data_IF_752140228055
#
_entry.id   IF_752140228055
#
_cell.length_a   1.000
_cell.length_b   1.000
_cell.length_c   1.000
_cell.angle_alpha   90.00
_cell.angle_beta   90.00
_cell.angle_gamma   90.00
#
_symmetry.space_group_name_H-M   'P 1'
#
loop_
_entity.id
_entity.type
_entity.pdbx_description
1 polymer ?
#
# COMPACT_ATOMS: atom_id res chain seq x y z
N UNK A 1 -4.42 -20.76 -21.76
CA UNK A 1 -3.44 -21.02 -21.43
C UNK A 1 -3.30 -20.89 -19.89
N UNK A 2 -2.55 -21.73 -19.24
CA UNK A 2 -2.20 -21.33 -17.99
C UNK A 2 -0.88 -21.47 -17.97
N UNK A 3 0.00 -20.61 -17.02
CA UNK A 3 1.44 -20.97 -16.32
C UNK A 3 1.24 -21.65 -14.58
N UNK A 4 1.81 -22.53 -14.37
CA UNK A 4 1.85 -23.25 -13.66
C UNK A 4 3.56 -22.39 -12.55
N UNK A 5 3.33 -22.74 -11.31
CA UNK A 5 4.02 -22.46 -10.44
C UNK A 5 4.09 -23.51 -9.42
N UNK A 6 4.77 -24.27 -9.31
CA UNK A 6 4.75 -25.62 -8.25
C UNK A 6 5.69 -24.84 -6.96
N UNK A 7 5.02 -25.77 -5.90
CA UNK A 7 5.34 -25.55 -4.32
C UNK A 7 5.39 -23.50 -4.41
N UNK A 8 4.28 -23.23 -4.35
CA UNK A 8 3.74 -21.84 -3.78
C UNK A 8 3.01 -22.29 -2.33
N UNK A 9 3.66 -21.22 -1.52
CA UNK A 9 3.27 -20.96 -0.19
C UNK A 9 2.17 -20.52 -0.09
N UNK A 10 0.74 -20.58 0.71
CA UNK A 10 -0.25 -19.87 1.37
C UNK A 10 -0.17 -19.99 2.90
N UNK A 11 -0.48 -19.20 3.06
CA UNK A 11 -0.26 -18.88 4.44
C UNK A 11 -1.32 -17.53 4.93
N UNK A 12 -1.63 -17.31 6.52
CA UNK A 12 -2.29 -16.49 7.18
C UNK A 12 -1.48 -15.14 7.16
N UNK A 13 -2.00 -14.28 6.92
CA UNK A 13 -0.72 -13.11 7.13
C UNK A 13 -0.64 -12.97 8.64
N UNK A 14 -1.81 -12.28 9.19
CA UNK A 14 -1.72 -12.10 10.42
C UNK A 14 -1.34 -13.03 11.88
N UNK A 15 -0.95 -14.20 11.28
CA UNK A 15 -0.80 -15.65 12.29
C UNK A 15 0.43 -15.49 11.73
N UNK A 16 1.24 -15.58 11.19
CA UNK A 16 2.53 -15.33 10.81
C UNK A 16 2.94 -13.78 10.84
N UNK A 17 2.49 -12.79 10.87
CA UNK A 17 3.08 -11.15 11.74
C UNK A 17 3.16 -11.29 12.99
N UNK A 18 1.82 -11.80 13.93
CA UNK A 18 1.67 -12.11 15.03
C UNK A 18 3.20 -13.29 15.79
N UNK A 19 3.34 -14.54 14.95
CA UNK A 19 4.55 -15.09 15.49
C UNK A 19 5.72 -14.25 14.92
N UNK A 20 5.86 -13.14 14.23
CA UNK A 20 7.38 -12.37 14.04
C UNK A 20 7.70 -11.40 14.67
N UNK A 21 6.00 -10.85 15.53
CA UNK A 21 5.75 -9.78 16.16
C UNK A 21 6.19 -10.13 17.78
N UNK A 22 6.39 -11.63 18.06
CA UNK A 22 6.24 -12.24 19.62
C UNK A 22 7.53 -11.29 20.11
N UNK A 23 8.77 -11.04 19.71
CA UNK A 23 10.24 -11.41 20.42
C UNK A 23 10.48 -9.82 20.52
N UNK A 24 9.23 -9.14 19.83
CA UNK A 24 9.53 -7.57 19.50
C UNK A 24 9.02 -6.44 20.59
N UNK A 25 9.64 -5.00 21.32
CA UNK A 25 9.31 -4.48 21.96
C UNK A 25 7.78 -3.28 20.68
N UNK A 26 7.01 -3.80 20.84
CA UNK A 26 5.94 -2.77 19.95
C UNK A 26 5.10 -1.77 21.07
N UNK A 27 5.48 -0.33 20.24
CA UNK A 27 4.58 0.79 21.17
C UNK A 27 3.30 1.02 20.38
N UNK A 28 1.74 0.44 20.86
CA UNK A 28 1.24 1.07 20.44
C UNK A 28 0.68 2.80 20.76
N UNK A 29 -0.06 3.24 19.97
CA UNK A 29 -0.81 4.66 20.26
C UNK A 29 0.40 5.86 20.24
N UNK A 30 1.81 5.63 19.61
CA UNK A 30 2.90 5.94 19.80
C UNK A 30 3.19 6.31 18.11
N UNK A 31 1.98 7.34 18.07
CA UNK A 31 2.57 8.05 16.03
C UNK A 31 3.63 8.60 15.71
N UNK A 32 3.93 8.26 14.83
CA UNK A 32 5.58 8.56 14.97
C UNK A 32 5.26 9.92 13.62
N UNK A 33 5.60 10.95 14.17
CA UNK A 33 5.51 12.50 13.51
C UNK A 33 6.30 13.29 12.69
N UNK A 34 7.52 13.21 13.07
CA UNK A 34 9.07 13.58 12.68
C UNK A 34 10.42 12.96 12.71
N UNK A 35 10.77 13.17 11.48
CA UNK A 35 12.28 12.48 12.06
C UNK A 35 13.09 13.70 12.55
N UNK A 36 13.81 13.29 13.90
CA UNK A 36 14.59 14.49 14.42
C UNK A 36 16.58 13.63 13.98
N UNK A 37 17.25 14.90 14.34
CA UNK A 37 18.15 14.40 13.77
C UNK A 37 18.80 13.27 14.50
N UNK A 38 18.17 12.76 15.99
CA UNK A 38 18.53 12.48 16.81
C UNK A 38 17.67 10.95 16.90
N UNK A 39 16.74 10.75 16.27
CA UNK A 39 15.59 9.98 16.55
C UNK A 39 14.43 10.38 16.16
N UNK A 40 13.16 9.86 16.23
CA UNK A 40 12.02 9.93 15.55
C UNK A 40 10.99 10.73 17.03
N UNK A 41 10.63 12.10 16.96
CA UNK A 41 9.40 12.44 16.97
C UNK A 41 8.09 12.25 17.13
N UNK A 42 7.21 11.68 18.12
CA UNK A 42 5.95 11.10 18.48
C UNK A 42 5.00 12.02 19.24
N UNK A 43 3.85 10.77 19.18
CA UNK A 43 2.33 12.15 19.89
C UNK A 43 3.04 12.06 21.36
N UNK A 44 3.58 11.07 21.78
CA UNK A 44 4.01 10.80 23.20
C UNK A 44 5.20 10.96 23.92
N UNK A 45 6.43 11.92 22.87
CA UNK A 45 7.89 11.96 23.35
C UNK A 45 8.62 11.94 22.24
N UNK A 46 9.98 12.26 22.59
CA UNK A 46 11.19 11.41 21.29
C UNK A 46 11.17 10.43 21.49
N UNK A 47 11.54 9.49 20.63
CA UNK A 47 12.14 8.21 20.76
C UNK A 47 13.60 8.25 20.06
N UNK A 48 15.19 7.94 20.73
CA UNK A 48 16.21 8.18 19.95
C UNK A 48 16.29 6.57 19.74
N UNK A 49 17.05 6.70 18.48
CA UNK A 49 18.10 5.72 17.82
C UNK A 49 18.66 5.89 17.10
N UNK A 50 19.51 5.11 16.72
CA UNK A 50 21.53 5.06 16.13
C UNK A 50 20.85 4.57 14.37
N UNK A 51 19.67 3.95 14.02
CA UNK A 51 19.14 3.32 12.99
C UNK A 51 17.81 3.33 12.94
N UNK A 52 17.25 3.88 11.70
CA UNK A 52 15.57 4.36 11.50
C UNK A 52 15.55 3.32 10.12
N UNK A 53 13.98 2.93 10.03
CA UNK A 53 14.34 2.17 9.29
C UNK A 53 12.12 2.51 9.52
N UNK A 54 11.81 2.71 8.56
CA UNK A 54 10.66 3.74 7.59
C UNK A 54 10.14 2.51 6.83
N UNK A 55 9.00 2.00 7.50
CA UNK A 55 7.93 1.05 6.87
C UNK A 55 6.31 1.52 6.89
N UNK A 56 6.12 2.76 7.09
CA UNK A 56 4.98 3.30 6.96
C UNK A 56 4.03 2.98 6.26
N UNK A 57 4.71 1.98 5.29
CA UNK A 57 3.48 2.15 3.88
C UNK A 57 3.80 3.06 3.24
N UNK A 58 3.09 4.33 3.12
CA UNK A 58 3.57 5.70 2.72
C UNK A 58 4.52 6.43 3.75
N UNK A 59 5.44 6.61 2.86
CA UNK A 59 6.77 7.41 3.99
C UNK A 59 5.94 8.71 4.48
N UNK A 60 6.23 8.56 5.55
CA UNK A 60 5.44 9.67 6.36
C UNK A 60 6.25 11.02 6.55
N UNK A 61 7.38 11.04 5.62
CA UNK A 61 8.21 12.26 6.51
C UNK A 61 8.66 12.49 4.34
N UNK A 62 7.58 13.71 4.27
CA UNK A 62 7.64 13.89 3.18
C UNK A 62 9.14 15.05 2.36
N UNK A 63 9.35 15.28 3.22
CA UNK A 63 10.75 16.48 3.28
C UNK A 63 11.92 15.79 2.58
N UNK A 64 12.12 14.39 2.74
CA UNK A 64 13.63 13.95 1.99
C UNK A 64 13.07 13.68 1.24
N UNK A 65 13.94 12.92 0.07
CA UNK A 65 13.58 11.52 -0.70
C UNK A 65 12.65 11.83 -1.22
N UNK A 66 11.91 12.48 -1.88
CA UNK A 66 10.77 12.95 -2.95
C UNK A 66 9.99 11.57 -3.22
N UNK A 67 9.71 11.27 -2.05
CA UNK A 67 9.04 9.99 -1.93
C UNK A 67 7.47 10.27 -2.84
N UNK A 68 6.50 11.82 -2.39
CA UNK A 68 5.41 12.15 -3.17
C UNK A 68 5.32 11.80 -4.92
N UNK A 69 6.25 12.56 -5.04
CA UNK A 69 6.66 12.34 -6.67
C UNK A 69 6.89 10.27 -7.39
N UNK A 70 6.91 9.71 -6.00
CA UNK A 70 7.92 8.01 -6.86
C UNK A 70 6.76 7.42 -6.66
N UNK A 71 5.80 7.70 -5.62
CA UNK A 71 4.50 6.81 -5.07
C UNK A 71 3.36 7.44 -5.49
N UNK A 72 2.14 6.71 -5.98
CA UNK A 72 0.89 6.47 -6.07
C UNK A 72 0.19 5.58 -5.04
N UNK A 73 -0.84 5.32 -5.14
CA UNK A 73 -1.71 4.33 -4.36
C UNK A 73 -3.12 3.60 -5.38
N UNK A 74 -3.00 2.36 -5.64
CA UNK A 74 -4.18 1.21 -6.09
C UNK A 74 -5.22 1.44 -5.07
N UNK A 75 -6.12 1.00 -5.63
CA UNK A 75 -7.40 0.37 -4.72
C UNK A 75 -7.86 -1.21 -5.56
N UNK A 76 -7.70 -2.16 -4.47
CA UNK A 76 -8.61 -3.41 -5.19
C UNK A 76 -9.65 -3.69 -4.33
N UNK A 77 -10.25 -4.99 -4.70
CA UNK A 77 -11.27 -5.41 -4.05
C UNK A 77 -11.37 -7.24 -3.69
N UNK A 78 -11.89 -7.25 -2.80
CA UNK A 78 -12.09 -8.50 -2.56
C UNK A 78 -13.40 -9.03 -1.85
N UNK A 79 -13.86 -10.25 -2.56
CA UNK A 79 -15.17 -11.20 -1.79
C UNK A 79 -14.58 -12.22 -1.18
N UNK A 80 -15.25 -12.40 -0.27
CA UNK A 80 -15.20 -13.91 0.43
C UNK A 80 -16.58 -14.96 0.59
N UNK A 81 -16.57 -15.70 -0.21
CA UNK A 81 -17.09 -16.59 -0.80
C UNK A 81 -17.58 -17.65 -0.61
N UNK A 82 -18.87 -18.13 0.44
CA UNK A 82 -19.06 -19.00 1.07
C UNK A 82 -19.96 -20.14 0.21
N UNK A 83 -19.83 -21.53 -0.11
CA UNK A 83 -20.46 -22.45 -1.11
C UNK A 83 -20.29 -22.14 -2.47
N UNK A 84 -18.69 -21.35 -2.62
CA UNK A 84 -18.11 -21.26 -4.16
C UNK A 84 -17.12 -22.47 -3.90
N UNK A 85 -17.16 -22.29 -5.96
CA UNK A 85 -16.03 -23.64 -6.07
C UNK A 85 -14.63 -23.76 -4.75
N UNK A 86 -14.31 -25.02 -4.34
CA UNK A 86 -13.17 -25.26 -4.08
C UNK A 86 -12.23 -25.21 -5.30
N UNK A 87 -10.84 -24.55 -5.59
CA UNK A 87 -10.36 -24.00 -6.81
C UNK A 87 -8.89 -25.17 -6.64
N UNK A 88 -8.57 -25.01 -5.27
CA UNK A 88 -7.42 -26.07 -5.10
C UNK A 88 -5.72 -25.34 -5.80
N UNK A 89 -5.58 -24.66 -5.63
CA UNK A 89 -4.42 -23.68 -5.66
C UNK A 89 -4.96 -22.08 -5.69
N UNK A 90 -3.54 -21.02 -5.89
CA UNK A 90 -3.98 -19.79 -6.21
C UNK A 90 -3.54 -19.54 -7.69
N UNK A 91 -4.75 -18.50 -7.75
CA UNK A 91 -4.56 -18.05 -9.61
C UNK A 91 -4.59 -16.72 -9.55
N UNK A 92 -4.33 -16.12 -10.50
CA UNK A 92 -4.45 -14.84 -10.99
C UNK A 92 -4.17 -14.59 -12.55
N UNK A 93 -5.41 -13.96 -12.78
CA UNK A 93 -5.28 -13.95 -14.18
C UNK A 93 -4.35 -12.42 -15.20
N UNK A 94 -3.92 -12.73 -16.11
CA UNK A 94 -2.48 -12.22 -16.44
C UNK A 94 -3.06 -10.68 -17.21
N UNK A 95 -4.63 -10.86 -17.62
CA UNK A 95 -5.42 -9.82 -18.22
C UNK A 95 -5.11 -8.23 -17.17
N UNK A 96 -4.76 -7.45 -17.70
CA UNK A 96 -4.98 -6.09 -16.38
C UNK A 96 -6.16 -5.48 -15.58
N UNK A 97 -5.95 -5.82 -14.35
CA UNK A 97 -7.48 -5.69 -14.35
C UNK A 97 -8.18 -7.00 -13.62
N UNK A 98 -7.73 -8.34 -14.13
CA UNK A 98 -8.38 -9.42 -14.14
C UNK A 98 -8.13 -9.80 -12.90
N UNK A 99 -8.45 -11.26 -12.44
CA UNK A 99 -9.02 -11.65 -11.04
C UNK A 99 -8.21 -12.72 -10.29
N UNK A 100 -8.44 -12.69 -9.18
CA UNK A 100 -7.59 -13.27 -8.55
C UNK A 100 -8.45 -14.47 -7.22
N UNK A 101 -8.00 -15.73 -7.63
CA UNK A 101 -8.75 -16.45 -6.57
C UNK A 101 -7.99 -17.34 -5.51
N UNK A 102 -8.11 -17.60 -4.78
CA UNK A 102 -7.65 -18.57 -3.76
C UNK A 102 -8.48 -19.22 -2.73
N UNK A 103 -8.25 -20.25 -1.89
CA UNK A 103 -9.67 -20.87 -1.06
C UNK A 103 -8.83 -20.54 0.30
N UNK A 104 -9.60 -20.25 1.44
CA UNK A 104 -9.14 -20.29 2.80
C UNK A 104 -10.09 -20.48 3.66
N UNK A 105 -10.46 -21.24 4.77
CA UNK A 105 -10.99 -21.76 5.44
C UNK A 105 -12.68 -21.73 5.22
N UNK A 106 -12.49 -22.58 4.14
CA UNK A 106 -13.90 -23.18 3.07
C UNK A 106 -14.41 -21.92 2.38
N UNK A 107 -14.18 -20.95 2.32
CA UNK A 107 -14.15 -20.02 1.26
C UNK A 107 -13.84 -19.55 0.39
N UNK A 108 -14.12 -19.49 -1.04
CA UNK A 108 -13.27 -18.98 -1.84
C UNK A 108 -13.15 -17.45 -1.76
N UNK A 109 -11.80 -16.94 -1.70
CA UNK A 109 -11.48 -15.15 -2.24
C UNK A 109 -11.64 -14.98 -3.32
N UNK A 110 -12.14 -14.14 -3.69
CA UNK A 110 -12.08 -13.72 -5.30
C UNK A 110 -11.80 -12.20 -5.52
N UNK A 111 -10.95 -11.74 -5.59
CA UNK A 111 -10.39 -10.44 -5.60
C UNK A 111 -9.90 -9.90 -7.35
N UNK A 112 -9.89 -8.40 -7.22
CA UNK A 112 -9.99 -7.95 -8.37
C UNK A 112 -10.47 -6.32 -9.04
N UNK A 113 -10.62 -5.75 -9.55
CA UNK A 113 -11.15 -4.53 -9.88
C UNK A 113 -9.93 -3.12 -9.16
N UNK A 114 -8.76 -3.85 -10.08
CA UNK A 114 -7.45 -2.52 -9.80
C UNK A 114 -7.47 -1.21 -9.96
N UNK A 115 -7.18 -0.42 -9.52
CA UNK A 115 -7.42 0.84 -10.20
C UNK A 115 -6.83 1.94 -9.18
N UNK A 116 -6.01 3.59 -9.85
CA UNK A 116 -6.18 4.62 -8.97
C UNK A 116 -6.92 4.62 -7.90
N UNK A 117 -6.49 4.74 -6.60
CA UNK A 117 -7.09 5.42 -5.58
C UNK A 117 -8.50 6.79 -5.86
N UNK A 118 -9.04 7.16 -5.41
CA UNK A 118 -9.74 8.15 -5.72
C UNK A 118 -10.51 8.49 -7.28
N UNK A 119 -9.87 7.14 -7.96
CA UNK A 119 -11.19 7.05 -9.36
C UNK A 119 -12.12 6.47 -9.40
N UNK A 120 -13.09 6.87 -10.60
CA UNK A 120 -14.00 5.83 -10.66
C UNK A 120 -13.90 4.60 -10.52
N UNK A 121 -14.18 3.49 -10.56
CA UNK A 121 -14.01 2.08 -10.85
C UNK A 121 -15.91 1.19 -10.36
N UNK A 122 -15.36 -0.19 -10.57
CA UNK A 122 -16.85 -0.57 -10.36
C UNK A 122 -16.52 -1.42 -8.65
N UNK A 123 -15.82 -1.19 -8.14
CA UNK A 123 -15.54 -1.77 -6.84
C UNK A 123 -15.95 -2.32 -6.50
N UNK A 124 -16.62 -2.98 -5.57
CA UNK A 124 -17.64 -4.37 -5.09
C UNK A 124 -18.69 -4.63 -5.92
N UNK A 125 -19.28 -4.11 -6.26
CA UNK A 125 -20.31 -4.22 -7.15
C UNK A 125 -19.86 -4.54 -8.52
N UNK A 126 -18.97 -4.75 -9.19
CA UNK A 126 -18.24 -5.20 -10.46
C UNK A 126 -17.39 -6.83 -9.73
N UNK A 127 -17.59 -7.28 -8.55
CA UNK A 127 -16.90 -8.35 -8.22
C UNK A 127 -18.24 -8.94 -8.03
N UNK A 128 -19.01 -8.30 -6.91
CA UNK A 128 -20.46 -9.19 -6.64
C UNK A 128 -20.84 -9.22 -8.27
N UNK A 129 -21.30 -8.88 -9.77
CA UNK A 129 -21.71 -8.88 -10.55
C UNK A 129 -21.23 -10.31 -11.14
N UNK A 130 -19.32 -10.26 -11.10
CA UNK A 130 -19.13 -11.70 -11.32
C UNK A 130 -19.27 -12.79 -11.17
N UNK A 131 -19.47 -12.53 -9.08
CA UNK A 131 -19.64 -13.39 -8.71
C UNK A 131 -21.08 -14.13 -8.54
N UNK A 132 -22.03 -13.50 -9.12
CA UNK A 132 -23.22 -13.90 -9.03
C UNK A 132 -23.59 -14.34 -10.87
N UNK A 133 -22.95 -14.15 -11.67
CA UNK A 133 -22.41 -14.32 -13.01
C UNK A 133 -21.48 -16.41 -12.88
N UNK A 134 -20.59 -16.31 -12.11
CA UNK A 134 -19.54 -17.51 -12.22
C UNK A 134 -20.20 -18.68 -11.06
N UNK A 135 -20.57 -17.71 -9.88
CA UNK A 135 -20.97 -18.38 -8.06
C UNK A 135 -22.22 -17.93 -8.16
N UNK A 136 -23.47 -18.47 -8.34
CA UNK A 136 -24.87 -18.05 -8.54
C UNK A 136 -25.31 -18.48 -6.95
N UNK A 137 -24.95 -19.56 -6.95
CA UNK A 137 -25.08 -20.70 -5.73
C UNK A 137 -24.71 -20.00 -4.11
N UNK A 138 -23.39 -18.82 -4.43
CA UNK A 138 -22.35 -18.41 -3.48
C UNK A 138 -22.90 -17.21 -2.66
N UNK A 139 -23.10 -17.57 -1.38
CA UNK A 139 -22.91 -16.19 -0.34
C UNK A 139 -22.14 -15.59 -0.30
N UNK A 140 -21.92 -14.00 0.01
CA UNK A 140 -20.66 -13.15 0.09
C UNK A 140 -20.46 -13.32 1.67
N UNK A 141 -19.33 -13.52 2.50
CA UNK A 141 -19.60 -13.90 3.64
C UNK A 141 -18.76 -12.54 4.17
N UNK A 142 -18.14 -12.08 3.39
CA UNK A 142 -17.17 -10.60 3.78
C UNK A 142 -16.72 -10.20 2.15
N UNK A 143 -16.74 -8.82 2.65
CA UNK A 143 -16.04 -8.06 1.55
C UNK A 143 -14.87 -7.02 2.32
N UNK A 144 -13.54 -6.51 1.81
CA UNK A 144 -12.91 -5.76 1.96
C UNK A 144 -11.90 -5.49 0.23
N UNK A 145 -11.32 -4.21 1.25
CA UNK A 145 -10.55 -3.54 -0.14
C UNK A 145 -9.29 -3.21 0.43
N UNK A 146 -8.10 -2.93 -0.67
CA UNK A 146 -6.64 -2.96 -0.31
C UNK A 146 -6.81 -1.28 -0.67
N UNK A 147 -5.41 -1.18 -0.15
CA UNK A 147 -4.65 0.25 -0.47
C UNK A 147 -3.46 -0.25 -0.62
N UNK A 148 -3.33 -0.03 -2.02
CA UNK A 148 -1.53 -0.56 -2.08
C UNK A 148 -0.76 0.65 -2.77
N UNK A 149 0.52 0.86 -2.11
CA UNK A 149 1.37 1.45 -2.17
C UNK A 149 2.33 1.73 -3.57
N UNK A 150 2.07 2.01 -4.89
CA UNK A 150 3.08 1.42 -5.49
C UNK A 150 3.90 2.27 -6.72
N UNK A 151 5.26 1.88 -6.75
CA UNK A 151 6.54 2.59 -7.55
C UNK A 151 6.11 3.39 -8.83
N UNK A 152 7.13 3.54 -9.65
CA UNK A 152 6.86 4.35 -10.80
C UNK A 152 7.53 2.74 -11.72
N UNK A 153 8.33 2.04 -11.40
CA UNK A 153 8.97 0.97 -11.69
C UNK A 153 8.99 -0.44 -11.81
N UNK A 154 7.52 -0.51 -10.83
CA UNK A 154 6.98 -2.15 -10.16
C UNK A 154 8.29 -2.77 -9.68
N UNK A 155 9.23 -1.95 -8.78
CA UNK A 155 9.92 -2.30 -7.92
C UNK A 155 9.49 -1.42 -6.68
N UNK A 156 9.75 -2.22 -5.35
CA UNK A 156 10.16 -1.62 -3.93
C UNK A 156 10.99 -0.76 -4.45
N UNK A 157 10.95 0.52 -3.25
CA UNK A 157 12.02 1.24 -3.01
C UNK A 157 12.78 0.94 -1.35
N UNK A 158 13.85 0.46 -1.04
CA UNK A 158 14.40 -0.23 0.20
C UNK A 158 15.70 0.55 -0.25
N UNK A 159 16.08 0.78 1.29
CA UNK A 159 17.58 1.37 1.24
C UNK A 159 17.50 2.62 1.86
N UNK A 160 18.85 3.16 1.91
CA UNK A 160 19.04 4.32 2.65
C UNK A 160 17.76 5.66 1.85
N UNK A 161 17.22 6.00 3.23
CA UNK A 161 15.93 7.34 3.26
C UNK A 161 16.24 8.54 2.17
N UNK A 162 17.21 9.17 2.27
CA UNK A 162 17.83 10.13 1.63
C UNK A 162 19.54 10.10 1.32
N UNK A 163 20.27 11.08 0.85
CA UNK A 163 21.38 11.92 1.43
C UNK A 163 21.63 12.40 2.61
N UNK A 164 21.09 13.19 2.94
CA UNK A 164 20.95 14.15 4.22
C UNK A 164 20.58 13.29 5.40
N UNK A 165 20.15 11.86 5.79
CA UNK A 165 19.27 11.19 6.47
C UNK A 165 20.39 10.28 6.71
N UNK A 166 21.79 10.34 7.61
CA UNK A 166 22.68 8.96 7.79
C UNK A 166 22.38 8.09 8.56
N UNK A 167 21.83 6.94 8.32
CA UNK A 167 21.33 5.79 9.27
C UNK A 167 19.85 5.78 9.45
N UNK A 168 19.13 6.40 8.42
CA UNK A 168 17.82 6.46 7.92
C UNK A 168 17.91 5.84 6.75
N UNK A 169 16.66 4.59 6.52
CA UNK A 169 16.32 3.58 5.70
C UNK A 169 14.73 3.93 5.37
N UNK A 170 14.27 2.98 4.30
CA UNK A 170 13.05 3.23 3.92
C UNK A 170 12.60 1.40 3.14
N UNK A 171 11.71 1.00 3.64
CA UNK A 171 11.19 0.04 2.70
C UNK A 171 9.49 0.45 2.54
N UNK A 172 9.09 0.14 1.20
CA UNK A 172 7.84 0.98 0.64
C UNK A 172 7.87 0.73 -1.02
N UNK A 173 6.37 0.63 -1.66
CA UNK A 173 6.13 0.43 -2.89
C UNK A 173 6.02 -0.89 -3.11
N UNK A 174 5.91 -1.65 -2.29
CA UNK A 174 5.40 -3.16 -2.21
C UNK A 174 4.37 -3.28 -3.64
N UNK A 175 3.75 -2.35 -3.95
CA UNK A 175 2.68 -3.08 -4.08
C UNK A 175 1.42 -4.07 -3.72
N UNK A 176 1.07 -4.69 -4.68
CA UNK A 176 0.50 -5.76 -3.88
C UNK A 176 1.20 -7.17 -3.77
N UNK A 177 2.45 -7.38 -3.93
CA UNK A 177 3.26 -8.00 -3.64
C UNK A 177 4.28 -8.05 -2.30
N UNK A 178 3.57 -7.63 -1.26
CA UNK A 178 4.28 -7.34 -0.07
C UNK A 178 4.59 -8.80 0.40
N UNK A 179 4.52 -9.94 0.64
CA UNK A 179 4.41 -10.96 1.23
C UNK A 179 5.52 -11.42 0.04
N UNK A 180 5.52 -11.76 -1.17
CA UNK A 180 6.73 -11.89 -1.92
C UNK A 180 8.12 -11.61 -1.66
N UNK A 181 8.38 -10.39 -1.51
CA UNK A 181 9.20 -9.50 -1.56
C UNK A 181 9.61 -9.03 -0.06
N UNK A 182 9.12 -9.01 1.18
CA UNK A 182 9.32 -8.95 2.35
C UNK A 182 10.41 -9.38 2.98
N UNK A 183 10.45 -11.21 2.59
CA UNK A 183 12.01 -11.43 3.22
C UNK A 183 13.90 -11.12 2.73
N UNK A 184 13.26 -10.83 1.24
CA UNK A 184 14.53 -9.91 0.35
C UNK A 184 14.44 -8.74 0.75
N UNK A 185 13.42 -7.92 1.60
CA UNK A 185 13.75 -6.74 2.06
C UNK A 185 14.12 -6.42 3.70
N UNK A 186 14.02 -7.51 3.98
CA UNK A 186 14.95 -8.02 5.73
C UNK A 186 15.92 -8.08 5.35
N UNK A 187 16.46 -8.66 4.99
CA UNK A 187 17.64 -9.66 4.19
C UNK A 187 18.87 -8.41 3.94
N UNK A 188 17.73 -7.45 3.15
CA UNK A 188 18.40 -6.29 2.14
C UNK A 188 19.15 -5.24 3.29
N UNK A 189 18.17 -4.83 4.43
CA UNK A 189 18.05 -3.89 5.29
C UNK A 189 18.90 -4.09 6.35
N UNK A 190 18.93 -5.70 6.95
CA UNK A 190 19.61 -6.15 7.46
C UNK A 190 21.19 -6.22 7.34
N UNK A 191 21.55 -6.14 6.26
CA UNK A 191 22.74 -6.25 5.72
C UNK A 191 23.36 -4.69 5.74
N UNK A 192 22.37 -3.83 5.18
CA UNK A 192 22.54 -2.30 4.87
C UNK A 192 22.54 -1.42 6.41
N UNK A 193 21.82 -2.25 7.42
CA UNK A 193 21.92 -1.75 8.50
C UNK A 193 23.48 -2.01 9.39
N UNK A 194 23.71 -3.28 8.90
CA UNK A 194 24.53 -4.12 10.10
C UNK A 194 26.13 -3.17 8.70
N UNK A 195 25.96 -2.88 7.77
CA UNK A 195 27.28 -2.00 6.86
C UNK A 195 27.89 -3.03 6.46
N UNK A 196 27.34 -4.29 6.48
CA UNK A 196 27.25 -5.32 5.24
C UNK A 196 26.74 -5.01 3.30
N UNK A 197 27.55 -5.09 2.43
CA UNK A 197 27.05 -4.99 0.79
C UNK A 197 26.74 -5.79 0.83
N UNK A 198 25.21 -5.60 0.03
CA UNK A 198 24.07 -6.47 -0.41
C UNK A 198 24.13 -6.08 -2.22
N UNK A 199 24.47 -7.22 -2.60
CA UNK A 199 24.61 -7.22 -4.32
C UNK A 199 23.16 -6.77 -5.29
N UNK A 200 21.96 -6.95 -4.05
CA UNK A 200 20.37 -6.19 -4.74
C UNK A 200 20.35 -5.18 -4.09
N UNK A 201 21.58 -4.44 -3.72
CA UNK A 201 20.69 -2.80 -3.17
C UNK A 201 20.76 -2.10 -4.38
N UNK A 202 21.38 -2.15 -5.42
CA UNK A 202 21.52 -1.39 -6.50
C UNK A 202 20.19 -1.34 -7.43
N UNK A 203 19.55 -2.44 -7.45
CA UNK A 203 17.99 -2.82 -7.68
C UNK A 203 16.78 -2.25 -7.00
N UNK A 204 17.14 -2.17 -5.49
CA UNK A 204 16.09 -1.71 -4.71
C UNK A 204 16.01 -0.01 -3.93
N UNK A 205 17.53 0.51 -4.52
CA UNK A 205 17.73 1.79 -4.35
C UNK A 205 16.47 3.07 -4.37
N UNK A 206 16.35 3.22 -3.27
CA UNK A 206 15.46 4.62 -3.24
C UNK A 206 16.09 5.59 -4.17
N UNK A 207 16.92 5.63 -4.44
CA UNK A 207 18.04 6.88 -5.21
C UNK A 207 18.05 6.54 -6.94
N UNK A 208 17.12 5.60 -7.53
CA UNK A 208 16.93 5.33 -8.90
C UNK A 208 16.47 6.19 -9.59
N UNK A 209 16.59 6.19 -11.10
CA UNK A 209 16.00 7.14 -11.80
C UNK A 209 14.42 6.95 -11.29
N UNK A 210 13.81 7.88 -11.59
CA UNK A 210 12.44 8.43 -11.52
C UNK A 210 11.75 9.05 -13.06
N UNK A 211 12.70 9.01 -13.56
CA UNK A 211 11.95 9.11 -15.26
C UNK A 211 11.57 7.92 -15.69
N UNK A 212 10.57 7.43 -15.48
CA UNK A 212 9.24 7.12 -16.00
C UNK A 212 8.15 7.19 -16.75
N UNK A 213 7.52 6.23 -18.11
CA UNK A 213 6.34 6.86 -18.23
C UNK A 213 5.09 7.82 -16.56
N UNK A 214 5.30 6.61 -15.54
CA UNK A 214 4.10 6.54 -14.87
C UNK A 214 4.51 8.36 -14.07
N UNK A 215 5.35 8.62 -14.04
CA UNK A 215 5.83 9.90 -13.31
C UNK A 215 5.09 11.26 -14.08
N UNK A 216 4.89 10.85 -15.57
CA UNK A 216 4.05 12.00 -16.52
C UNK A 216 2.73 11.83 -16.08
N UNK A 217 2.21 10.57 -16.15
CA UNK A 217 0.73 10.01 -15.59
C UNK A 217 0.67 10.40 -14.25
N UNK A 218 1.08 10.36 -13.32
CA UNK A 218 1.11 10.41 -11.99
C UNK A 218 1.00 12.36 -11.75
N UNK A 219 2.22 13.20 -12.06
CA UNK A 219 1.93 14.83 -12.69
C UNK A 219 0.75 14.90 -13.19
N UNK A 220 0.84 14.96 -14.54
CA UNK A 220 -0.96 15.11 -15.50
C UNK A 220 -1.85 14.79 -14.01
N UNK A 221 -2.19 13.87 -13.62
CA UNK A 221 -3.42 13.65 -12.52
C UNK A 221 -3.38 14.67 -11.12
N UNK A 222 -1.84 14.66 -10.63
CA UNK A 222 -1.72 15.79 -9.40
C UNK A 222 -2.01 17.20 -10.02
N UNK A 223 -1.90 17.69 -11.29
CA UNK A 223 -2.22 19.14 -11.77
C UNK A 223 -3.70 18.94 -11.88
N UNK A 224 -4.58 18.11 -12.82
CA UNK A 224 -5.32 18.26 -12.81
C UNK A 224 -6.39 18.24 -11.56
N UNK A 225 -5.97 17.53 -10.60
CA UNK A 225 -6.88 17.92 -9.06
C UNK A 225 -6.63 18.89 -8.37
N UNK A 226 -5.06 19.69 -8.49
CA UNK A 226 -4.79 20.00 -7.68
C UNK A 226 -5.66 21.68 -8.09
N UNK A 227 -5.71 21.67 -9.51
CA UNK A 227 -6.92 22.77 -10.33
C UNK A 227 -8.59 22.94 -10.43
N UNK A 228 -8.95 21.43 -10.10
CA UNK A 228 -10.02 21.10 -9.60
C UNK A 228 -10.68 22.01 -8.40
N UNK A 229 -11.74 22.98 -8.40
CA UNK A 229 -12.74 23.32 -7.62
C UNK A 229 -13.25 22.16 -6.48
N UNK A 230 -13.15 22.16 -5.44
CA UNK A 230 -13.69 21.43 -4.99
C UNK A 230 -13.81 21.78 -3.30
N UNK A 231 -14.93 21.04 -2.23
CA UNK A 231 -14.63 21.12 -1.11
C UNK A 231 -15.16 19.88 -0.47
N UNK A 232 -14.64 18.99 0.23
CA UNK A 232 -13.18 19.32 1.06
C UNK A 232 -12.03 19.13 0.11
N UNK A 233 -10.93 19.29 0.65
CA UNK A 233 -9.65 19.32 -0.26
C UNK A 233 -9.09 18.90 0.87
N UNK A 234 -7.59 18.00 0.25
CA UNK A 234 -6.62 16.83 0.94
C UNK A 234 -5.82 17.62 1.75
N UNK A 235 -6.59 17.47 3.06
CA UNK A 235 -5.23 18.11 3.80
C UNK A 235 -3.45 17.77 3.64
N UNK A 236 -3.29 17.01 2.60
CA UNK A 236 -1.79 16.57 2.38
C UNK A 236 -1.48 17.97 1.65
N UNK A 237 -1.75 17.78 0.57
CA UNK A 237 -1.31 19.01 -1.03
C UNK A 237 -2.69 19.82 -1.41
N UNK A 238 -3.75 19.66 -1.04
CA UNK A 238 -4.95 19.87 -1.35
C UNK A 238 -5.34 19.91 -2.68
N UNK A 239 -4.82 18.65 -3.52
CA UNK A 239 -5.80 17.74 -4.29
C UNK A 239 -7.18 17.74 -3.99
N UNK A 240 -7.59 18.02 -5.25
CA UNK A 240 -9.23 17.75 -4.89
C UNK A 240 -9.77 16.25 -4.38
N UNK A 241 -10.80 16.19 -3.80
CA UNK A 241 -11.14 14.56 -2.66
C UNK A 241 -12.34 14.44 -3.62
N UNK A 242 -12.50 12.80 -3.76
CA UNK A 242 -13.50 12.47 -4.43
C UNK A 242 -14.27 11.51 -3.31
N UNK A 243 -15.60 11.21 -3.28
CA UNK A 243 -16.35 10.80 -2.55
C UNK A 243 -16.38 9.06 -3.15
N UNK A 244 -16.00 8.63 -2.20
CA UNK A 244 -16.57 6.90 -1.80
C UNK A 244 -17.62 6.61 -1.69
N UNK A 245 -18.84 6.28 -1.94
CA UNK A 245 -19.91 6.24 -1.26
C UNK A 245 -19.91 4.53 -0.55
N UNK A 246 -19.28 3.62 -1.48
CA UNK A 246 -19.25 2.47 -1.25
C UNK A 246 -18.28 2.29 0.59
N UNK A 247 -17.47 3.05 0.80
CA UNK A 247 -16.91 3.18 2.31
C UNK A 247 -17.26 4.44 3.07
N UNK A 248 -17.94 5.50 2.58
CA UNK A 248 -18.70 6.59 3.10
C UNK A 248 -16.98 7.46 3.55
N UNK A 249 -16.22 7.61 2.50
CA UNK A 249 -14.84 7.93 2.45
C UNK A 249 -14.64 9.27 1.54
N UNK A 250 -13.64 10.40 1.87
CA UNK A 250 -12.82 11.20 1.02
C UNK A 250 -11.63 10.56 -0.14
N UNK A 251 -11.92 10.25 -1.15
CA UNK A 251 -10.15 9.77 -1.05
C UNK A 251 -9.70 10.91 -2.20
N UNK A 252 -8.31 11.02 -2.14
CA UNK A 252 -7.55 11.24 -2.95
C UNK A 252 -6.54 10.96 -4.12
N UNK A 253 -7.13 11.16 -5.02
CA UNK A 253 -6.29 10.71 -6.73
C UNK A 253 -5.05 11.19 -6.54
N UNK A 254 -4.52 11.67 -6.23
CA UNK A 254 -3.18 12.25 -6.05
C UNK A 254 -2.14 10.63 -5.73
N UNK A 255 -2.47 10.73 -4.28
CA UNK A 255 -1.33 10.08 -3.10
C UNK A 255 -2.08 9.43 -2.03
N UNK A 256 -3.30 9.15 -2.79
CA UNK A 256 -4.26 8.38 -1.47
C UNK A 256 -4.38 8.45 -0.29
N UNK A 257 -4.41 9.99 -0.16
CA UNK A 257 -4.93 10.12 1.35
C UNK A 257 -6.49 9.84 1.07
N UNK A 258 -6.95 9.30 2.15
CA UNK A 258 -8.11 9.18 2.95
C UNK A 258 -8.53 9.57 3.96
N UNK A 259 -9.93 9.68 4.21
CA UNK A 259 -10.76 10.67 5.46
C UNK A 259 -12.27 10.04 5.79
N UNK A 260 -12.39 9.34 7.09
CA UNK A 260 -13.48 8.97 6.92
C UNK A 260 -15.10 10.20 6.35
N UNK A 261 -16.62 10.10 6.74
CA UNK A 261 -17.65 11.08 6.38
C UNK A 261 -17.35 12.56 7.44
N UNK A 262 -16.71 12.24 8.45
CA UNK A 262 -16.51 13.21 9.49
C UNK A 262 -15.08 14.30 9.18
N UNK A 263 -14.09 13.34 7.77
CA UNK A 263 -12.88 14.51 7.91
C UNK A 263 -11.54 13.93 8.73
N UNK A 264 -11.75 12.78 9.53
CA UNK A 264 -10.85 12.13 9.91
C UNK A 264 -9.68 11.25 9.48
N UNK A 265 -9.08 11.89 9.57
CA UNK A 265 -7.72 10.56 8.67
C UNK A 265 -7.89 9.05 8.87
N UNK A 266 -8.05 8.80 7.84
CA UNK A 266 -7.63 7.05 7.09
C UNK A 266 -6.49 6.43 7.24
N UNK A 267 -6.10 6.90 5.65
CA UNK A 267 -4.79 6.40 5.20
C UNK A 267 -3.80 7.57 4.99
N UNK A 268 -2.74 7.41 5.46
CA UNK A 268 -1.66 8.01 4.62
C UNK A 268 -1.81 8.43 3.36
N UNK A 269 -0.90 9.56 2.66
CA UNK A 269 0.22 10.77 3.08
C UNK A 269 -0.16 12.02 3.85
N UNK A 270 -1.55 11.96 3.98
CA UNK A 270 -2.38 13.26 4.96
C UNK A 270 -1.51 12.77 6.31
N UNK A 271 -1.26 13.88 7.40
CA UNK A 271 -1.07 13.60 8.48
C UNK A 271 -1.85 14.75 9.60
N UNK A 272 -3.17 15.27 8.94
CA UNK A 272 -4.47 15.70 9.89
C UNK A 272 -5.67 15.79 9.08
N UNK A 273 -6.44 15.71 10.11
CA UNK A 273 -7.90 15.56 9.41
C UNK A 273 -7.85 16.67 8.15
N UNK A 274 -8.99 16.39 7.98
CA UNK A 274 -9.76 17.65 6.80
C UNK A 274 -10.72 18.89 7.90
N UNK A 275 -10.62 19.77 7.24
CA UNK A 275 -10.74 21.36 7.63
C UNK A 275 -11.98 21.03 6.66
N UNK A 276 -13.60 20.91 7.43
CA UNK A 276 -14.84 20.88 6.66
C UNK A 276 -15.32 22.27 6.71
#
# INVERSE_FOLDING_TARGET
SALCFASQAQFHPLKFLAGLAAPLHIYEHTQALELTGRGVQTNRGEIQAKKIIVATHFPIYNRHGFYPIKLYQERSYVLALKGAQDVSGMYIDEAKGGLSFRNADGLLLLGGGAHRTGKKAGGWAALESLAAQYYPQAEIAFRWATQDCMPLDNVPYIGPYASGLPGVYVATGFQKWGMSTAMLCSQLLADLVTGRENPYAPVFTPRRSVWHPQLAANAFETLKNLLTPTRPRCSHLGCALKWNPAEHTWDCSCHGSRFDEAGALIDNPAQSDLKL
#
